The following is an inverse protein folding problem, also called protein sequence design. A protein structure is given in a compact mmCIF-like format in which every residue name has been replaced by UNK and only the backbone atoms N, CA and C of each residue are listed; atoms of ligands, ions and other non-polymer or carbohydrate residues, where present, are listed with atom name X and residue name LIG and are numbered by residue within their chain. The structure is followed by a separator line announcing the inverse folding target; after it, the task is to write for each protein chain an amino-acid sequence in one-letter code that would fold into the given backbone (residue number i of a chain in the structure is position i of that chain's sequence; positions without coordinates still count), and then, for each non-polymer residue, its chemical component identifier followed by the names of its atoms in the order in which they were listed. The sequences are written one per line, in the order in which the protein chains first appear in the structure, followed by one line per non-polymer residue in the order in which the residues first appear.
data_IF_651405248559
#
_entry.id   IF_651405248559
#
_cell.length_a   1.000
_cell.length_b   1.000
_cell.length_c   1.000
_cell.angle_alpha   90.00
_cell.angle_beta   90.00
_cell.angle_gamma   90.00
#
_symmetry.space_group_name_H-M   'P 1'
#
loop_
_entity.id
_entity.type
_entity.pdbx_description
1 polymer ?
#
# COMPACT_ATOMS: atom_id res chain seq x y z
N UNK A 1 1.74 33.88 -42.20
CA UNK A 1 0.75 32.76 -42.26
C UNK A 1 2.01 32.16 -41.41
N UNK A 2 1.55 31.74 -40.28
CA UNK A 2 1.89 30.03 -39.59
C UNK A 2 3.72 30.66 -38.49
N UNK A 3 3.78 31.14 -37.17
CA UNK A 3 2.96 30.32 -36.37
C UNK A 3 3.56 28.89 -36.10
N UNK A 4 5.03 28.73 -35.37
CA UNK A 4 4.88 27.33 -34.73
C UNK A 4 5.33 27.93 -33.17
N UNK A 5 4.43 27.89 -32.52
CA UNK A 5 5.15 27.47 -31.13
C UNK A 5 5.93 26.32 -31.25
N UNK A 6 6.73 25.65 -30.45
CA UNK A 6 7.42 24.95 -29.73
C UNK A 6 7.14 25.30 -28.08
N UNK A 7 6.25 24.67 -27.87
CA UNK A 7 6.38 24.08 -26.36
C UNK A 7 6.81 22.86 -25.89
N UNK A 8 8.29 22.63 -25.43
CA UNK A 8 8.93 21.49 -24.92
C UNK A 8 9.01 22.08 -23.41
N UNK A 9 7.81 21.37 -22.94
CA UNK A 9 7.81 21.56 -21.55
C UNK A 9 7.65 20.01 -21.29
N UNK A 10 8.69 19.62 -21.09
CA UNK A 10 8.86 18.46 -20.31
C UNK A 10 8.45 18.80 -18.92
N UNK A 11 7.66 17.82 -18.03
CA UNK A 11 7.52 18.25 -16.58
C UNK A 11 8.64 17.64 -15.96
N UNK A 12 9.83 18.81 -15.28
CA UNK A 12 10.72 18.60 -14.42
C UNK A 12 10.39 17.96 -13.24
N UNK A 13 10.38 16.86 -13.02
CA UNK A 13 10.18 16.25 -11.77
C UNK A 13 10.63 16.54 -10.99
N UNK A 14 9.93 17.55 -9.57
CA UNK A 14 10.65 18.17 -8.48
C UNK A 14 10.62 17.06 -7.89
N UNK A 15 12.18 16.74 -7.64
CA UNK A 15 12.03 15.49 -6.55
C UNK A 15 12.38 16.71 -5.14
N UNK A 16 11.36 16.60 -4.55
CA UNK A 16 11.06 17.45 -3.17
C UNK A 16 12.02 16.43 -1.93
N UNK A 17 13.03 16.12 -1.63
CA UNK A 17 14.15 16.13 -1.12
C UNK A 17 13.69 16.41 0.31
N UNK A 18 12.70 15.96 0.89
CA UNK A 18 12.75 16.17 2.51
C UNK A 18 13.75 15.42 3.43
N UNK A 19 15.17 15.87 3.19
CA UNK A 19 15.74 15.74 4.71
C UNK A 19 15.52 16.25 5.44
N UNK A 20 15.42 15.08 6.69
CA UNK A 20 14.88 14.93 8.08
C UNK A 20 16.13 14.97 8.97
N UNK A 21 16.20 15.96 9.63
CA UNK A 21 17.03 16.05 10.38
C UNK A 21 16.50 14.96 12.19
N UNK A 22 17.74 14.35 12.70
CA UNK A 22 17.19 13.86 13.52
C UNK A 22 16.73 14.33 14.83
N UNK A 23 15.66 14.30 15.79
CA UNK A 23 15.90 15.36 16.43
C UNK A 23 14.40 16.44 16.42
N UNK A 24 14.17 16.78 15.50
CA UNK A 24 12.47 17.40 15.30
C UNK A 24 11.50 16.54 15.56
N UNK A 25 10.43 17.04 16.37
CA UNK A 25 9.17 16.47 16.22
C UNK A 25 8.57 16.91 14.96
N UNK A 26 7.96 15.64 14.71
CA UNK A 26 7.55 15.07 12.87
C UNK A 26 6.25 16.11 13.06
N UNK A 27 5.76 17.52 12.15
CA UNK A 27 4.71 17.96 11.67
C UNK A 27 3.44 17.04 11.45
N UNK A 28 2.86 16.34 12.56
CA UNK A 28 1.65 15.19 12.42
C UNK A 28 2.01 14.38 13.23
N UNK A 29 2.36 14.22 14.52
CA UNK A 29 2.17 13.40 15.20
C UNK A 29 0.79 12.48 15.54
N UNK A 30 0.18 12.71 14.66
CA UNK A 30 -0.84 11.70 13.98
C UNK A 30 -0.65 10.43 13.79
N UNK A 31 -1.08 9.41 14.79
CA UNK A 31 -0.78 7.98 15.37
C UNK A 31 -1.02 7.05 13.99
N UNK A 32 -0.83 6.23 13.59
CA UNK A 32 -0.82 5.50 11.72
C UNK A 32 -2.30 5.36 12.26
N UNK A 33 -2.94 4.80 13.17
CA UNK A 33 -4.50 4.59 13.46
C UNK A 33 -5.25 6.10 13.47
N UNK A 34 -5.11 6.96 13.84
CA UNK A 34 -5.53 8.47 13.48
C UNK A 34 -5.15 8.80 11.66
N UNK A 35 -4.27 8.67 11.02
CA UNK A 35 -4.06 8.96 9.91
C UNK A 35 -5.06 7.64 8.31
N UNK A 36 -5.43 6.94 9.28
CA UNK A 36 -5.62 5.53 8.18
C UNK A 36 -7.64 6.06 8.86
N UNK A 37 -8.07 6.17 10.19
CA UNK A 37 -9.16 6.92 10.39
C UNK A 37 -9.62 8.32 9.76
N UNK A 38 -8.76 8.77 9.40
CA UNK A 38 -8.97 9.99 8.88
C UNK A 38 -9.18 10.30 7.22
N UNK A 39 -9.02 8.85 6.51
CA UNK A 39 -8.89 8.50 5.37
C UNK A 39 -10.68 7.87 5.42
N UNK A 40 -11.00 7.64 5.96
CA UNK A 40 -12.45 6.57 5.91
C UNK A 40 -11.57 5.44 5.61
N UNK A 41 -10.03 4.77 6.73
CA UNK A 41 -10.03 3.20 6.68
C UNK A 41 -9.58 2.68 7.89
N UNK A 42 -11.00 3.28 8.40
CA UNK A 42 -11.13 3.00 10.04
C UNK A 42 -10.98 1.11 10.59
N UNK A 43 -11.38 0.73 8.98
CA UNK A 43 -11.27 -0.63 9.36
C UNK A 43 -12.02 -2.25 7.83
N UNK A 44 -11.71 -0.98 6.44
CA UNK A 44 -12.17 -1.54 5.87
C UNK A 44 -13.00 -1.73 5.44
N UNK A 45 -13.71 -0.60 5.12
CA UNK A 45 -15.50 0.37 6.40
C UNK A 45 -16.86 -0.74 5.45
N UNK A 46 -16.57 -1.73 4.30
CA UNK A 46 -17.16 -2.97 4.21
C UNK A 46 -16.84 -4.54 4.00
N UNK A 47 -16.84 -4.69 5.44
CA UNK A 47 -16.72 -5.85 5.62
C UNK A 47 -17.60 -7.16 4.28
N UNK A 48 -18.72 -6.74 4.06
CA UNK A 48 -19.61 -7.28 2.94
C UNK A 48 -18.67 -7.19 1.92
N UNK A 49 -17.77 -6.09 1.26
CA UNK A 49 -17.56 -5.86 0.13
C UNK A 49 -15.92 -6.52 0.31
N UNK A 50 -15.52 -6.47 0.71
CA UNK A 50 -13.93 -7.21 1.22
C UNK A 50 -14.74 -8.78 0.99
N UNK A 51 -15.54 -9.56 2.03
CA UNK A 51 -15.57 -10.53 1.72
C UNK A 51 -16.08 -10.80 0.42
N UNK A 52 -16.72 -9.87 -0.44
CA UNK A 52 -17.36 -10.10 -1.74
C UNK A 52 -16.46 -10.12 -2.50
N UNK A 53 -15.15 -9.52 -2.45
CA UNK A 53 -14.15 -8.74 -3.21
C UNK A 53 -12.90 -9.99 -3.72
N UNK A 54 -12.89 -9.91 -4.75
CA UNK A 54 -12.31 -11.49 -5.81
C UNK A 54 -10.75 -10.31 -5.94
N UNK A 55 -10.53 -9.28 -5.92
CA UNK A 55 -8.90 -8.83 -6.43
C UNK A 55 -8.69 -8.46 -5.04
N UNK A 56 -7.04 -9.02 -5.38
CA UNK A 56 -6.31 -8.90 -3.87
C UNK A 56 -6.04 -7.21 -4.79
N UNK A 57 -5.21 -6.49 -3.34
CA UNK A 57 -5.89 -5.19 -3.26
C UNK A 57 -3.83 -4.96 -3.78
N UNK A 58 -2.74 -5.81 -3.43
CA UNK A 58 -1.64 -5.27 -4.31
C UNK A 58 -1.65 -5.07 -5.76
N UNK A 59 -2.61 -5.47 -6.29
CA UNK A 59 -2.39 -5.37 -7.73
C UNK A 59 -2.95 -3.91 -7.85
N UNK A 60 -3.13 -2.51 -6.90
CA UNK A 60 -3.66 -1.59 -7.30
C UNK A 60 -2.65 -0.70 -6.55
N UNK A 61 -2.03 -1.78 -5.62
CA UNK A 61 -0.82 -0.21 -5.20
C UNK A 61 0.27 -0.19 -6.30
N UNK A 62 0.34 1.81 -5.93
CA UNK A 62 0.97 2.80 -6.99
C UNK A 62 2.35 2.85 -6.02
N UNK A 63 3.56 2.46 -6.51
CA UNK A 63 4.70 3.07 -6.51
C UNK A 63 4.93 4.18 -6.27
N UNK A 64 4.00 5.30 -6.79
CA UNK A 64 4.35 6.52 -6.98
C UNK A 64 3.80 7.64 -5.29
N UNK A 65 3.38 6.36 -4.26
CA UNK A 65 3.15 6.77 -3.35
C UNK A 65 3.81 6.45 -2.26
N UNK A 66 5.36 5.49 -2.72
CA UNK A 66 6.61 4.70 -2.00
C UNK A 66 7.17 6.10 -1.64
N UNK A 67 7.68 6.38 -0.60
CA UNK A 67 8.68 7.27 -0.38
C UNK A 67 10.06 6.79 -0.24
N UNK A 68 10.00 5.04 -0.56
CA UNK A 68 11.68 4.99 -1.42
C UNK A 68 10.82 3.32 -1.68
N UNK A 69 11.81 3.33 -2.66
CA UNK A 69 12.02 1.86 -3.30
C UNK A 69 12.20 0.90 -2.53
N UNK A 70 12.01 -0.64 -3.11
CA UNK A 70 12.50 -1.55 -2.09
C UNK A 70 13.92 -1.36 -2.31
N UNK A 71 15.09 -1.25 -2.99
CA UNK A 71 16.88 -0.86 -3.10
C UNK A 71 16.94 -0.15 -2.61
N UNK A 72 16.12 1.32 -2.27
CA UNK A 72 16.77 2.23 -1.21
C UNK A 72 16.01 1.74 0.23
N UNK A 73 15.00 1.22 0.39
CA UNK A 73 14.86 0.66 1.99
C UNK A 73 16.12 -0.85 2.32
N UNK A 74 16.58 -1.28 1.42
CA UNK A 74 17.67 -1.50 1.60
C UNK A 74 19.30 -1.65 1.76
N UNK A 75 18.89 -0.14 1.02
CA UNK A 75 20.77 0.25 1.30
C UNK A 75 20.43 1.45 2.76
N UNK A 76 19.05 1.34 3.11
CA UNK A 76 18.68 1.99 4.17
C UNK A 76 18.87 1.42 5.35
N UNK A 77 18.69 0.13 5.50
CA UNK A 77 18.95 -1.40 6.03
C UNK A 77 20.57 -1.16 6.35
N UNK A 78 21.08 -1.44 5.61
CA UNK A 78 22.51 -1.41 5.59
C UNK A 78 23.35 -0.85 5.84
N UNK A 79 23.18 0.70 5.83
CA UNK A 79 23.67 1.42 6.20
C UNK A 79 23.40 2.15 7.73
N UNK A 80 22.29 1.39 8.20
CA UNK A 80 21.85 1.64 9.60
C UNK A 80 22.74 0.41 10.33
N UNK A 81 24.08 -0.11 9.39
CA UNK A 81 24.45 -1.63 10.20
C UNK A 81 23.52 -2.91 10.10
N UNK A 82 22.89 -2.88 9.40
CA UNK A 82 22.05 -4.44 8.95
C UNK A 82 21.12 -4.82 9.77
N UNK A 83 20.39 -3.91 10.60
CA UNK A 83 19.71 -3.63 11.73
C UNK A 83 18.37 -3.16 11.10
N UNK A 84 17.58 -4.49 11.46
CA UNK A 84 15.75 -4.82 11.00
C UNK A 84 15.11 -3.13 11.39
N UNK A 85 14.11 -3.03 10.90
CA UNK A 85 13.73 -1.63 10.90
C UNK A 85 12.32 -2.28 11.73
N UNK A 86 11.78 -1.24 12.40
CA UNK A 86 10.68 -1.74 13.10
C UNK A 86 9.28 -1.37 12.13
N UNK A 87 8.48 -1.52 12.33
CA UNK A 87 7.41 -1.47 11.50
C UNK A 87 5.71 -2.10 11.87
N UNK A 88 4.86 -2.00 11.63
CA UNK A 88 3.71 -2.29 11.52
C UNK A 88 2.84 -2.94 10.57
N UNK A 89 2.73 -4.05 10.34
CA UNK A 89 1.79 -4.77 9.17
C UNK A 89 0.44 -4.64 9.32
N UNK A 90 -0.50 -4.48 8.13
CA UNK A 90 -1.89 -4.38 8.59
C UNK A 90 -2.51 -6.07 8.03
N UNK A 91 -2.96 -6.63 8.83
CA UNK A 91 -2.86 -8.12 9.04
C UNK A 91 -4.57 -8.36 8.80
N UNK A 92 -4.69 -8.72 8.18
CA UNK A 92 -6.52 -9.78 7.19
C UNK A 92 -6.42 -10.63 8.08
N UNK A 93 -7.59 -10.73 9.34
CA UNK A 93 -7.51 -12.07 10.13
C UNK A 93 -9.03 -12.20 9.52
N UNK A 94 -9.48 -13.90 10.02
CA UNK A 94 -10.48 -14.06 9.48
C UNK A 94 -11.43 -14.17 10.82
N UNK A 95 -12.62 -12.87 10.37
CA UNK A 95 -13.47 -12.28 10.83
C UNK A 95 -12.89 -10.60 11.59
N UNK A 96 -11.92 -10.70 11.47
CA UNK A 96 -11.22 -8.85 11.48
C UNK A 96 -10.14 -8.39 10.91
N UNK A 97 -10.56 -7.49 9.78
CA UNK A 97 -9.81 -7.00 9.09
C UNK A 97 -9.53 -5.41 9.23
N UNK A 98 -7.93 -5.04 9.55
CA UNK A 98 -7.23 -3.99 9.63
C UNK A 98 -6.76 -4.37 11.27
N UNK A 99 -6.33 -5.41 11.59
CA UNK A 99 -5.42 -5.82 12.96
C UNK A 99 -3.69 -5.44 12.66
N UNK A 100 -3.36 -4.21 13.04
CA UNK A 100 -2.15 -3.80 13.16
C UNK A 100 -1.28 -4.73 14.14
N UNK A 101 -0.16 -5.17 13.59
CA UNK A 101 0.90 -6.17 14.28
C UNK A 101 2.11 -5.17 14.36
N UNK A 102 3.08 -5.43 15.27
CA UNK A 102 4.40 -4.87 15.40
C UNK A 102 5.23 -6.22 14.52
N UNK A 103 5.98 -5.83 13.63
CA UNK A 103 6.94 -6.26 12.96
C UNK A 103 8.17 -5.37 12.87
N UNK A 104 9.61 -6.88 12.71
CA UNK A 104 10.12 -6.31 12.57
C UNK A 104 10.88 -6.37 10.97
N UNK A 105 11.75 -5.64 9.89
CA UNK A 105 11.25 -5.83 8.45
C UNK A 105 12.86 -5.78 7.87
N UNK A 106 13.43 -6.90 7.48
CA UNK A 106 14.98 -7.04 7.51
C UNK A 106 15.59 -7.00 6.23
N UNK A 107 14.74 -7.41 5.26
CA UNK A 107 14.77 -7.29 3.91
C UNK A 107 13.67 -6.39 2.89
N UNK A 108 14.08 -6.11 1.82
CA UNK A 108 12.82 -5.95 0.54
C UNK A 108 13.45 -6.64 -0.60
N UNK A 109 12.64 -7.89 -0.96
CA UNK A 109 12.74 -8.78 -2.07
C UNK A 109 12.52 -7.72 -3.70
N UNK A 110 13.66 -7.01 -3.98
CA UNK A 110 13.29 -6.97 -5.59
C UNK A 110 12.78 -7.91 -6.37
N UNK A 111 12.79 -8.75 -6.50
CA UNK A 111 12.37 -10.11 -7.84
C UNK A 111 11.23 -10.19 -7.08
N UNK A 112 10.86 -10.63 -6.36
CA UNK A 112 9.26 -10.91 -5.97
C UNK A 112 8.55 -9.68 -5.28
N UNK A 113 8.91 -8.47 -4.51
CA UNK A 113 8.38 -7.48 -4.55
C UNK A 113 8.03 -7.71 -2.73
N UNK A 114 8.23 -8.81 -2.51
CA UNK A 114 7.75 -8.55 -1.15
C UNK A 114 8.76 -8.13 0.02
N UNK A 115 8.67 -7.90 0.84
CA UNK A 115 9.16 -8.01 2.41
C UNK A 115 9.44 -8.41 3.11
N UNK A 116 10.57 -8.72 3.66
CA UNK A 116 10.92 -10.14 4.58
C UNK A 116 10.71 -9.86 5.95
N UNK A 117 9.87 -10.39 6.88
CA UNK A 117 9.66 -9.84 8.20
C UNK A 117 9.28 -10.91 9.40
N UNK A 118 9.65 -10.25 10.26
CA UNK A 118 9.49 -11.27 11.40
C UNK A 118 8.90 -10.53 12.57
N UNK A 119 7.84 -11.25 12.88
CA UNK A 119 6.77 -10.17 14.12
C UNK A 119 7.42 -10.18 15.28
N UNK A 120 7.24 -9.22 16.10
CA UNK A 120 7.40 -8.89 17.70
C UNK A 120 7.69 -9.96 18.78
N UNK A 121 5.87 -10.54 18.69
CA UNK A 121 5.36 -11.33 19.97
C UNK A 121 5.57 -12.90 19.27
N UNK A 122 6.72 -13.23 18.59
CA UNK A 122 6.66 -14.21 18.15
C UNK A 122 8.18 -14.90 18.86
N UNK A 123 7.51 -15.36 20.46
CA UNK A 123 8.35 -16.12 21.65
C UNK A 123 9.35 -17.10 20.84
N UNK A 124 9.59 -17.44 19.75
CA UNK A 124 10.77 -18.29 19.02
C UNK A 124 11.22 -17.19 18.02
N UNK A 125 12.06 -16.61 18.29
CA UNK A 125 13.04 -16.07 17.29
C UNK A 125 14.16 -16.16 16.84
N UNK A 126 14.08 -17.71 16.13
CA UNK A 126 15.08 -18.33 15.31
C UNK A 126 15.29 -17.29 13.74
N UNK A 127 16.18 -17.15 13.14
CA UNK A 127 16.44 -16.40 12.35
C UNK A 127 15.44 -16.78 11.24
N UNK A 128 14.97 -18.15 11.50
CA UNK A 128 14.14 -18.45 10.19
C UNK A 128 13.25 -18.35 10.22
N UNK A 129 12.25 -17.77 11.19
CA UNK A 129 10.90 -17.96 11.07
C UNK A 129 10.92 -16.19 10.46
N UNK A 130 10.69 -15.98 9.19
CA UNK A 130 10.88 -14.95 7.73
C UNK A 130 10.03 -15.06 7.18
N UNK A 131 8.85 -13.95 7.07
CA UNK A 131 7.96 -14.17 6.32
C UNK A 131 8.02 -13.14 5.10
N UNK A 132 7.79 -13.57 4.00
CA UNK A 132 7.77 -12.73 2.64
C UNK A 132 6.31 -12.31 2.37
N UNK A 133 6.08 -11.27 2.46
CA UNK A 133 4.83 -10.39 3.09
C UNK A 133 4.56 -9.41 2.11
N UNK A 134 3.51 -8.86 1.45
CA UNK A 134 3.30 -7.66 0.79
C UNK A 134 3.65 -6.59 1.69
N UNK A 135 4.54 -5.46 0.74
CA UNK A 135 4.93 -4.65 1.35
C UNK A 135 3.41 -3.50 1.35
N UNK A 136 2.74 -3.42 0.73
CA UNK A 136 1.25 -2.73 0.49
C UNK A 136 0.92 -2.31 1.72
N UNK A 137 0.59 -3.82 2.90
CA UNK A 137 0.13 -3.40 4.12
C UNK A 137 1.01 -2.59 5.14
N UNK A 138 2.24 -2.75 4.87
CA UNK A 138 3.62 -2.46 5.76
C UNK A 138 4.11 -1.06 5.96
N UNK A 139 3.60 -0.45 7.39
CA UNK A 139 4.01 0.59 7.75
C UNK A 139 5.40 0.49 8.18
N UNK A 140 6.82 1.10 7.71
CA UNK A 140 7.80 1.31 8.40
C UNK A 140 7.82 2.42 9.62
N UNK A 141 8.47 2.41 10.24
CA UNK A 141 8.15 3.50 11.34
C UNK A 141 9.05 4.78 10.99
N UNK A 142 10.26 4.59 9.98
CA UNK A 142 10.76 5.71 9.79
C UNK A 142 9.71 5.93 8.23
N UNK A 143 9.26 5.66 8.07
CA UNK A 143 7.94 6.34 6.89
C UNK A 143 7.09 7.36 7.37
N UNK A 144 6.78 7.97 6.40
CA UNK A 144 5.06 9.06 6.61
C UNK A 144 4.07 7.83 6.68
N UNK A 145 3.12 7.94 8.09
CA UNK A 145 2.40 7.50 8.46
C UNK A 145 0.84 8.14 6.78
N UNK A 146 1.07 9.05 7.17
CA UNK A 146 -0.31 9.89 6.12
C UNK A 146 0.23 9.42 4.86
N UNK A 147 1.04 9.75 4.39
CA UNK A 147 1.72 8.63 2.95
C UNK A 147 1.08 7.59 2.86
N UNK A 148 1.56 6.72 3.95
CA UNK A 148 1.15 4.80 3.50
C UNK A 148 -0.38 4.51 3.41
N UNK A 149 -1.08 5.71 4.46
CA UNK A 149 -2.28 5.81 4.91
C UNK A 149 -3.17 6.28 3.36
N UNK A 150 -2.56 7.20 2.72
CA UNK A 150 -2.86 7.84 1.08
C UNK A 150 -3.30 6.96 0.33
N UNK A 151 -1.35 6.07 -0.05
CA UNK A 151 -1.35 4.64 -0.81
C UNK A 151 -2.79 4.09 -0.73
N UNK A 152 -2.73 3.48 0.77
CA UNK A 152 -3.41 2.18 1.10
C UNK A 152 -5.34 3.11 0.65
N UNK A 153 -5.46 4.24 0.54
CA UNK A 153 -6.90 4.91 0.11
C UNK A 153 -6.97 4.68 -0.96
N UNK A 154 -5.65 4.90 -1.81
CA UNK A 154 -5.95 4.86 -3.60
C UNK A 154 -6.14 4.04 -3.88
N UNK A 155 -5.48 2.57 -3.29
CA UNK A 155 -5.69 1.45 -3.58
C UNK A 155 -7.15 0.89 -3.54
N UNK A 156 -7.59 1.21 -2.37
CA UNK A 156 -8.71 0.79 -1.99
C UNK A 156 -10.41 1.66 -2.95
N UNK A 157 -9.82 2.47 -3.13
CA UNK A 157 -10.84 3.33 -4.55
C UNK A 157 -10.91 2.66 -5.33
N UNK A 158 -9.13 2.45 -6.10
CA UNK A 158 -8.90 1.70 -7.35
C UNK A 158 -9.59 0.67 -7.62
N UNK A 159 -9.49 -0.24 -6.70
CA UNK A 159 -10.22 -1.61 -6.75
C UNK A 159 -11.44 -1.47 -6.55
N UNK A 160 -11.94 -0.51 -5.76
CA UNK A 160 -13.82 -0.28 -5.61
C UNK A 160 -14.62 -0.20 -6.91
N UNK A 161 -13.39 0.82 -8.22
CA UNK A 161 -13.91 1.49 -9.09
C UNK A 161 -13.99 0.14 -10.03
N UNK A 162 -12.48 -0.74 -9.86
CA UNK A 162 -12.74 -2.09 -11.41
C UNK A 162 -13.46 -2.68 -11.20
N UNK A 163 -13.83 -3.13 -9.59
CA UNK A 163 -14.89 -4.14 -9.39
C UNK A 163 -16.35 -3.75 -9.72
N UNK A 164 -16.26 -2.65 -9.64
CA UNK A 164 -17.92 -2.05 -10.32
C UNK A 164 -18.33 -1.91 -11.96
N UNK A 165 -17.25 -1.64 -12.37
CA UNK A 165 -16.77 -1.69 -14.16
C UNK A 165 -17.12 -3.15 -14.21
N UNK A 166 -16.37 -4.46 -13.32
CA UNK A 166 -16.77 -5.91 -13.97
C UNK A 166 -18.15 -5.85 -13.79
N UNK A 167 -18.69 -5.39 -12.69
CA UNK A 167 -20.13 -5.93 -12.30
C UNK A 167 -20.99 -5.47 -12.93
N UNK A 168 -20.70 -4.32 -13.45
CA UNK A 168 -21.26 -3.49 -14.55
C UNK A 168 -21.66 -4.47 -16.07
N UNK A 169 -20.50 -4.69 -16.35
CA UNK A 169 -19.95 -5.54 -17.61
C UNK A 169 -20.96 -6.75 -17.34
N UNK A 170 -20.76 -7.43 -16.51
CA UNK A 170 -21.66 -8.53 -16.19
C UNK A 170 -22.71 -8.48 -16.63
N UNK A 171 -23.53 -7.47 -15.84
CA UNK A 171 -25.10 -6.74 -15.62
C UNK A 171 -25.53 -7.10 -17.64
N UNK A 172 -24.55 -6.12 -18.36
CA UNK A 172 -24.94 -5.87 -19.58
C UNK A 172 -24.86 -6.88 -20.32
N UNK A 173 -23.85 -7.62 -19.99
CA UNK A 173 -23.86 -9.32 -20.65
C UNK A 173 -24.91 -10.05 -20.55
N UNK A 174 -25.50 -10.37 -19.00
CA UNK A 174 -26.48 -11.15 -18.77
C UNK A 174 -28.09 -10.79 -19.46
N UNK A 175 -28.47 -9.52 -19.64
CA UNK A 175 -29.19 -8.73 -20.41
C UNK A 175 -29.50 -9.19 -21.38
N UNK A 176 -28.46 -8.72 -22.33
CA UNK A 176 -28.11 -8.97 -23.93
C UNK A 176 -28.38 -10.52 -24.00
N UNK A 177 -27.71 -11.08 -23.03
CA UNK A 177 -28.32 -12.89 -23.38
C UNK A 177 -29.76 -13.06 -23.05
N UNK A 178 -29.88 -12.35 -22.34
CA UNK A 178 -31.72 -12.52 -21.91
C UNK A 178 -32.63 -12.14 -23.40
N UNK A 179 -32.15 -11.38 -24.03
CA UNK A 179 -32.87 -10.57 -25.22
C UNK A 179 -32.89 -11.32 -26.37
N UNK A 180 -32.13 -12.58 -26.30
CA UNK A 180 -31.90 -13.40 -27.72
C UNK A 180 -33.03 -14.73 -27.58
N UNK A 181 -33.92 -14.83 -26.54
CA UNK A 181 -35.30 -15.86 -27.04
C UNK A 181 -35.57 -15.48 -28.35
N UNK A 182 -35.82 -16.58 -29.05
CA UNK A 182 -36.91 -16.13 -30.35
C UNK A 182 -37.99 -16.84 -29.57
N UNK A 183 -38.99 -16.16 -30.20
CA UNK A 183 -40.48 -16.52 -29.99
C UNK A 183 -40.89 -17.03 -31.61
#
# INVERSE_FOLDING_TARGET
MRSNFECDERPKKIRKTVMWRPGARRPGDDSLESCLSNRGLRWLEDAAFEKASRLPLEIFDDASFWMRTSHEWNEFIRTMGGRPLAGRYLFKEEGKIGVLRDCYVYSFDETTGKANISWRDSARTSSDDKQALSPMFLCVHEENPSLFADRLKAAVTRRRYAESQIRLRMLIEEDSLAGTSPQ
#
